data_IF_797426198585
#
_entry.id   IF_797426198585
#
_cell.length_a   1.000
_cell.length_b   1.000
_cell.length_c   1.000
_cell.angle_alpha   90.00
_cell.angle_beta   90.00
_cell.angle_gamma   90.00
#
_symmetry.space_group_name_H-M   'P 1'
#
loop_
_entity.id
_entity.type
_entity.pdbx_description
1 polymer ?
#
# COMPACT_ATOMS: atom_id res chain seq x y z
N UNK A 1 15.56 2.89 16.11
CA UNK A 1 15.18 1.94 15.32
C UNK A 1 14.43 2.04 14.37
N UNK A 2 14.66 1.29 13.20
CA UNK A 2 13.75 1.62 11.57
C UNK A 2 12.30 0.96 11.53
N UNK A 3 11.52 1.56 11.36
CA UNK A 3 10.03 1.14 11.00
C UNK A 3 9.62 1.35 9.74
N UNK A 4 8.97 0.15 9.36
CA UNK A 4 8.38 0.30 8.02
C UNK A 4 6.80 0.32 8.06
N UNK A 5 6.59 1.25 7.04
CA UNK A 5 5.14 1.46 7.11
C UNK A 5 5.05 1.13 5.67
N UNK A 6 4.03 0.21 4.89
CA UNK A 6 3.44 0.16 3.25
C UNK A 6 1.86 0.85 3.52
N UNK A 7 1.82 1.66 2.81
CA UNK A 7 0.45 1.61 1.99
C UNK A 7 -0.16 1.34 1.23
N UNK A 8 -1.40 0.94 0.92
CA UNK A 8 -2.10 0.45 -0.39
C UNK A 8 -3.68 0.86 -0.73
N UNK A 9 -3.89 0.91 -2.13
CA UNK A 9 -5.27 1.64 -2.39
C UNK A 9 -5.39 0.70 -3.35
N UNK A 10 -6.56 0.73 -4.34
CA UNK A 10 -6.93 0.41 -5.45
C UNK A 10 -8.18 0.48 -5.89
N UNK A 11 -8.67 0.51 -7.29
CA UNK A 11 -9.49 0.78 -7.86
C UNK A 11 -9.69 0.91 -9.26
N UNK A 12 -10.94 1.02 -9.84
CA UNK A 12 -11.62 1.14 -11.32
C UNK A 12 -12.23 2.47 -11.76
N UNK A 13 -11.57 2.91 -12.84
CA UNK A 13 -12.78 4.17 -13.25
C UNK A 13 -13.83 3.90 -14.11
N UNK A 14 -14.81 3.90 -14.14
CA UNK A 14 -16.33 3.15 -14.91
C UNK A 14 -16.84 1.81 -15.21
N UNK A 15 -17.63 1.51 -15.60
CA UNK A 15 -18.88 -0.09 -15.56
C UNK A 15 -18.70 -0.09 -17.34
N UNK A 16 -17.60 -0.75 -18.07
CA UNK A 16 -16.59 -1.12 -17.71
C UNK A 16 -14.90 -0.05 -18.41
N UNK A 17 -14.24 0.12 -17.17
CA UNK A 17 -12.93 0.78 -16.77
C UNK A 17 -11.89 0.35 -16.76
N UNK A 18 -11.10 1.39 -16.77
CA UNK A 18 -9.38 1.14 -16.53
C UNK A 18 -9.11 0.80 -14.96
N UNK A 19 -8.18 -0.14 -14.54
CA UNK A 19 -8.25 -0.48 -13.16
C UNK A 19 -6.74 -0.20 -12.61
N UNK A 20 -6.44 0.29 -11.71
CA UNK A 20 -5.16 0.90 -10.97
C UNK A 20 -5.20 0.37 -9.42
N UNK A 21 -3.94 0.12 -9.04
CA UNK A 21 -3.53 -0.24 -7.61
C UNK A 21 -2.26 1.16 -7.75
N UNK A 22 -2.37 1.54 -6.48
CA UNK A 22 -1.39 2.32 -5.68
C UNK A 22 -0.45 1.50 -4.44
N UNK A 23 0.98 1.70 -4.25
CA UNK A 23 1.14 1.15 -3.11
C UNK A 23 2.75 1.92 -3.05
N UNK A 24 3.18 2.16 -1.51
CA UNK A 24 4.30 2.59 -1.21
C UNK A 24 4.46 2.23 0.18
N UNK A 25 6.19 2.38 0.27
CA UNK A 25 6.83 2.03 1.75
C UNK A 25 7.59 2.82 1.79
N UNK A 26 7.17 3.13 3.46
CA UNK A 26 8.21 4.46 4.06
C UNK A 26 9.36 3.65 4.81
N UNK A 27 10.26 4.53 4.74
CA UNK A 27 11.22 3.96 6.39
C UNK A 27 10.91 5.38 7.16
N UNK A 28 10.65 5.13 8.59
CA UNK A 28 10.60 6.24 9.47
C UNK A 28 11.78 5.64 10.82
N UNK A 29 12.51 6.99 10.60
CA UNK A 29 13.80 6.94 11.21
C UNK A 29 13.94 7.44 12.83
N UNK A 30 14.37 6.62 13.94
CA UNK A 30 14.19 7.27 15.10
C UNK A 30 15.49 7.39 16.11
N UNK A 31 15.49 8.46 16.75
CA UNK A 31 14.79 9.09 17.10
C UNK A 31 15.17 10.36 15.83
N UNK A 32 14.05 10.87 15.75
CA UNK A 32 13.55 12.12 14.50
C UNK A 32 11.98 11.81 13.43
N UNK A 33 11.52 13.24 13.03
CA UNK A 33 10.40 13.24 11.75
C UNK A 33 10.80 12.81 10.66
N UNK A 34 12.03 12.26 10.69
CA UNK A 34 12.30 11.67 9.27
C UNK A 34 11.98 10.77 8.54
N UNK A 35 11.29 10.72 7.14
CA UNK A 35 10.57 9.47 6.65
C UNK A 35 11.79 9.29 5.29
N UNK A 36 11.72 8.47 4.99
CA UNK A 36 12.53 8.37 3.28
C UNK A 36 11.35 6.95 2.73
N UNK A 37 10.92 7.32 1.55
CA UNK A 37 10.15 6.68 0.53
C UNK A 37 11.11 5.74 0.05
N UNK A 38 11.02 4.54 0.56
CA UNK A 38 12.04 3.20 0.07
C UNK A 38 11.26 2.90 -1.34
N UNK A 39 10.53 2.82 -1.60
CA UNK A 39 9.56 2.25 -2.90
C UNK A 39 8.42 2.68 -2.90
N UNK A 40 7.43 3.11 -4.39
CA UNK A 40 6.28 3.09 -4.46
C UNK A 40 6.06 2.53 -5.83
N UNK A 41 4.82 2.04 -5.80
CA UNK A 41 4.24 1.65 -7.29
C UNK A 41 3.08 2.58 -7.50
N UNK A 42 2.38 2.53 -9.34
CA UNK A 42 1.25 2.83 -9.48
C UNK A 42 1.01 1.47 -10.60
N UNK A 43 0.34 0.38 -10.58
CA UNK A 43 0.07 -0.80 -11.22
C UNK A 43 -1.13 -0.43 -11.84
N UNK A 44 -0.76 -0.37 -13.21
CA UNK A 44 -2.42 -0.52 -14.08
C UNK A 44 -2.54 -1.95 -14.39
N UNK A 45 -3.80 -2.06 -14.20
CA UNK A 45 -5.11 -3.43 -14.03
C UNK A 45 -5.59 -3.57 -15.39
N UNK A 46 -5.73 -4.76 -16.13
CA UNK A 46 -6.49 -5.03 -17.76
C UNK A 46 -7.86 -4.25 -16.81
N UNK A 47 -8.79 -3.68 -18.10
CA UNK A 47 -10.07 -3.17 -18.05
C UNK A 47 -11.00 -4.35 -18.06
N UNK A 48 -11.23 -5.57 -18.44
CA UNK A 48 -11.78 -6.86 -18.69
C UNK A 48 -12.09 -7.28 -17.24
N UNK A 49 -11.32 -7.54 -16.27
CA UNK A 49 -11.34 -8.65 -15.21
C UNK A 49 -10.83 -7.55 -13.88
N UNK A 50 -10.60 -6.69 -13.94
CA UNK A 50 -10.63 -5.68 -12.41
C UNK A 50 -12.29 -5.05 -11.92
N UNK A 51 -11.78 -5.63 -11.06
CA UNK A 51 -13.12 -5.16 -9.65
C UNK A 51 -12.01 -4.32 -8.39
N UNK A 52 -12.91 -3.28 -7.78
CA UNK A 52 -12.27 -2.66 -6.49
C UNK A 52 -11.48 -3.51 -5.56
N UNK A 53 -11.83 -4.93 -5.46
CA UNK A 53 -11.01 -5.71 -4.56
C UNK A 53 -9.92 -5.84 -4.74
N UNK A 54 -10.03 -6.69 -6.55
CA UNK A 54 -8.68 -7.26 -7.09
C UNK A 54 -7.90 -6.02 -7.58
N UNK A 55 -7.91 -4.76 -7.49
CA UNK A 55 -7.49 -3.87 -7.44
C UNK A 55 -6.76 -3.49 -5.85
N UNK A 56 -7.41 -3.42 -4.99
CA UNK A 56 -6.86 -2.80 -3.43
C UNK A 56 -5.92 -4.25 -3.27
N UNK A 57 -6.52 -5.37 -3.31
CA UNK A 57 -6.09 -6.82 -2.89
C UNK A 57 -4.35 -7.08 -4.01
N UNK A 58 -4.44 -6.46 -5.15
CA UNK A 58 -3.51 -5.89 -5.66
C UNK A 58 -1.99 -4.91 -5.49
N UNK A 59 -2.69 -3.99 -5.00
CA UNK A 59 -1.57 -3.05 -4.32
C UNK A 59 -0.99 -3.60 -2.68
N UNK A 60 -2.05 -4.42 -2.12
CA UNK A 60 -1.22 -4.68 -0.99
C UNK A 60 -0.40 -6.04 -1.30
N UNK A 61 -1.16 -6.77 -2.48
CA UNK A 61 0.01 -7.92 -3.05
C UNK A 61 1.43 -7.35 -2.72
N UNK A 62 1.47 -5.98 -3.77
CA UNK A 62 2.90 -5.47 -4.23
C UNK A 62 3.56 -4.84 -2.92
N UNK A 63 2.92 -4.46 -2.25
CA UNK A 63 4.16 -3.81 -0.89
C UNK A 63 4.30 -5.38 -0.06
N UNK A 64 3.86 -6.62 0.29
CA UNK A 64 4.29 -7.68 0.79
C UNK A 64 5.47 -8.30 -0.16
N UNK A 65 5.37 -8.43 -1.18
CA UNK A 65 6.12 -9.35 -2.28
C UNK A 65 7.48 -7.66 -2.59
N UNK A 66 7.38 -6.42 -2.53
CA UNK A 66 8.51 -5.96 -2.24
C UNK A 66 8.94 -5.78 -0.83
N UNK A 67 8.36 -6.01 0.13
CA UNK A 67 8.90 -6.22 1.54
C UNK A 67 9.48 -7.49 1.24
N UNK A 68 9.26 -9.15 0.79
CA UNK A 68 9.94 -10.09 0.77
C UNK A 68 10.98 -9.94 -0.04
N UNK A 69 11.42 -9.79 -1.45
CA UNK A 69 12.54 -8.88 -2.34
C UNK A 69 13.32 -8.54 -1.65
N UNK A 70 13.08 -7.56 -0.62
CA UNK A 70 14.08 -6.60 0.53
C UNK A 70 14.66 -7.68 1.54
N UNK A 71 13.87 -8.41 2.35
CA UNK A 71 13.92 -8.85 3.32
C UNK A 71 13.92 -8.31 4.64
N UNK A 72 12.62 -7.44 4.77
CA UNK A 72 12.44 -6.14 5.22
C UNK A 72 11.37 -7.20 6.10
N UNK A 73 11.29 -6.90 7.34
CA UNK A 73 10.39 -7.72 8.59
C UNK A 73 9.99 -6.75 9.52
N UNK A 74 8.57 -7.02 9.98
CA UNK A 74 7.84 -6.08 10.43
C UNK A 74 7.34 -5.02 9.99
N UNK A 75 6.86 -4.86 9.29
CA UNK A 75 5.84 -3.95 7.68
C UNK A 75 4.84 -3.99 9.03
N UNK A 76 4.21 -2.22 8.80
CA UNK A 76 3.02 -2.25 9.47
C UNK A 76 2.30 -1.69 8.30
N UNK A 77 1.22 -2.60 7.73
CA UNK A 77 0.54 -1.82 6.76
C UNK A 77 -1.22 -1.26 7.11
N UNK A 78 -1.01 -0.54 5.87
CA UNK A 78 -2.32 0.60 6.25
C UNK A 78 -2.72 0.88 4.64
N UNK A 79 -4.39 0.63 4.94
CA UNK A 79 -5.33 1.31 3.58
C UNK A 79 -6.55 1.56 4.18
N UNK A 80 -6.98 1.90 2.85
CA UNK A 80 -8.79 2.26 3.60
C UNK A 80 -9.48 1.07 2.96
N UNK A 81 -9.42 0.01 2.55
CA UNK A 81 -10.15 -1.48 2.59
C UNK A 81 -10.29 -1.83 4.03
N UNK A 82 -11.16 -1.46 4.86
CA UNK A 82 -11.40 -2.33 5.88
C UNK A 82 -12.25 -3.62 5.50
N UNK A 83 -12.83 -4.21 4.88
CA UNK A 83 -12.84 -5.57 4.55
C UNK A 83 -11.71 -6.20 4.47
N UNK A 84 -10.71 -5.61 3.48
CA UNK A 84 -9.76 -6.28 3.30
C UNK A 84 -8.41 -6.55 4.17
N UNK A 85 -8.09 -5.57 4.77
CA UNK A 85 -7.66 -5.57 5.78
C UNK A 85 -7.86 -6.65 7.49
N UNK A 86 -9.66 -6.27 7.63
CA UNK A 86 -10.31 -7.63 8.54
C UNK A 86 -10.58 -9.12 7.75
N UNK A 87 -10.12 -9.64 6.50
CA UNK A 87 -9.38 -10.67 6.13
C UNK A 87 -7.90 -10.80 6.53
N UNK A 88 -7.28 -10.39 6.58
CA UNK A 88 -5.80 -10.12 6.61
C UNK A 88 -5.28 -10.16 7.87
N UNK A 89 -5.96 -9.70 8.66
CA UNK A 89 -6.36 -9.63 10.01
C UNK A 89 -6.68 -11.14 10.87
N UNK A 90 -8.07 -11.19 10.72
CA UNK A 90 -8.49 -12.41 11.04
C UNK A 90 -8.20 -13.82 10.31
N UNK A 91 -7.01 -13.96 9.77
CA UNK A 91 -6.29 -15.08 8.79
C UNK A 91 -7.78 -15.43 8.00
N UNK A 92 -8.99 -14.84 8.08
CA UNK A 92 -10.12 -15.42 6.81
C UNK A 92 -10.18 -15.42 5.43
N UNK A 93 -10.24 -16.20 4.62
CA UNK A 93 -10.06 -16.24 3.15
C UNK A 93 -11.10 -15.59 2.58
N UNK A 94 -11.55 -14.92 1.70
CA UNK A 94 -12.87 -14.34 0.72
C UNK A 94 -13.21 -15.87 0.23
N UNK A 95 -14.70 -15.60 0.53
CA UNK A 95 -15.92 -16.78 -0.69
C UNK A 95 -15.08 -16.71 -1.95
N UNK A 96 -15.26 -15.24 -2.37
CA UNK A 96 -14.47 -15.50 -3.83
C UNK A 96 -13.37 -16.13 -4.47
N UNK A 97 -13.40 -17.47 -5.41
CA UNK A 97 -12.20 -17.79 -5.83
C UNK A 97 -11.63 -17.45 -6.21
N UNK A 98 -11.46 -16.07 -6.96
CA UNK A 98 -10.71 -15.30 -7.60
C UNK A 98 -9.82 -14.23 -6.62
N UNK A 99 -10.37 -13.88 -5.51
CA UNK A 99 -9.84 -13.11 -4.08
C UNK A 99 -9.21 -14.19 -3.23
N UNK A 100 -9.60 -15.52 -3.61
CA UNK A 100 -8.94 -16.77 -2.27
C UNK A 100 -7.66 -16.84 -3.00
N UNK A 101 -7.40 -16.62 -4.73
CA UNK A 101 -6.12 -16.68 -5.03
C UNK A 101 -5.01 -15.70 -4.47
N UNK A 102 -5.58 -14.31 -4.63
CA UNK A 102 -4.73 -12.89 -4.56
C UNK A 102 -4.36 -13.14 -2.75
N UNK A 103 -5.79 -13.82 -2.29
CA UNK A 103 -5.41 -13.34 -0.54
C UNK A 103 -4.69 -14.50 -0.09
N UNK A 104 -4.47 -15.78 -0.31
CA UNK A 104 -3.28 -17.12 -0.08
C UNK A 104 -2.00 -16.33 -0.17
N UNK A 105 -1.73 -15.74 -1.79
CA UNK A 105 -0.74 -15.44 -1.91
C UNK A 105 -0.09 -14.25 -1.24
N UNK A 106 -1.00 -13.10 -0.73
CA UNK A 106 -0.22 -11.80 -0.24
C UNK A 106 -0.41 -12.20 1.83
N UNK A 107 -1.33 -13.48 2.18
CA UNK A 107 -1.03 -14.03 3.38
C UNK A 107 0.38 -14.77 3.70
N UNK A 108 0.73 -15.85 2.60
CA UNK A 108 1.66 -16.21 2.78
C UNK A 108 3.11 -15.21 2.85
N UNK A 109 3.09 -14.29 1.92
CA UNK A 109 4.03 -13.36 1.86
C UNK A 109 4.00 -12.38 2.99
N UNK A 110 2.82 -12.11 3.56
CA UNK A 110 2.70 -10.95 4.97
C UNK A 110 3.45 -11.81 6.00
N UNK A 111 3.05 -13.47 5.98
CA UNK A 111 3.75 -14.41 7.16
C UNK A 111 4.97 -14.29 7.08
N UNK A 112 5.31 -14.01 6.06
CA UNK A 112 6.89 -14.69 5.73
C UNK A 112 7.84 -12.81 6.21
N UNK A 113 7.18 -11.63 5.58
CA UNK A 113 7.83 -11.08 6.17
C UNK A 113 7.18 -10.23 7.72
N UNK A 114 6.36 -10.80 8.54
CA UNK A 114 6.24 -10.64 9.43
C UNK A 114 5.04 -9.59 9.98
N UNK A 115 4.32 -9.02 8.98
CA UNK A 115 3.11 -7.97 8.63
C UNK A 115 2.91 -7.78 10.84
N UNK A 116 3.53 -6.64 11.17
CA UNK A 116 3.31 -6.01 12.71
C UNK A 116 1.75 -6.01 12.94
N UNK A 117 1.39 -5.43 11.59
CA UNK A 117 0.18 -4.50 12.34
C UNK A 117 -0.66 -4.35 10.65
N UNK A 118 -2.26 -4.57 11.12
CA UNK A 118 -3.12 -4.24 9.81
C UNK A 118 -4.03 -2.67 10.25
N UNK A 119 -3.74 -1.77 9.45
CA UNK A 119 -4.65 -0.65 9.60
C UNK A 119 -5.32 -0.07 9.33
N UNK A 120 -6.02 0.36 9.41
CA UNK A 120 -7.48 0.98 8.40
C UNK A 120 -7.09 2.58 8.79
N UNK A 121 -7.12 2.99 7.48
CA UNK A 121 -6.94 4.94 7.48
C UNK A 121 -8.14 5.26 6.57
N UNK A 122 -9.12 6.27 6.70
CA UNK A 122 -9.58 6.49 6.03
C UNK A 122 -9.31 7.36 4.86
N UNK A 123 -9.92 6.98 3.39
CA UNK A 123 -9.09 7.66 1.87
C UNK A 123 -8.21 8.74 2.14
N UNK A 124 -8.96 10.11 3.15
CA UNK A 124 -8.22 11.14 2.87
C UNK A 124 -6.80 11.04 3.52
N UNK A 125 -6.75 10.25 4.05
CA UNK A 125 -5.61 9.89 4.67
C UNK A 125 -4.10 8.35 4.34
N UNK A 126 -4.75 8.27 3.03
CA UNK A 126 -4.08 7.39 2.31
C UNK A 126 -3.83 7.71 0.82
N UNK A 127 -3.59 9.30 1.10
CA UNK A 127 -4.02 9.98 -0.64
C UNK A 127 -2.52 9.71 -1.83
N UNK A 128 -1.56 9.16 -0.78
CA UNK A 128 -0.24 8.86 -1.80
C UNK A 128 -0.86 7.38 -2.45
N UNK A 129 -1.30 6.12 -1.66
CA UNK A 129 -1.32 5.10 -2.48
C UNK A 129 -3.17 5.63 -3.22
N UNK A 130 -4.03 6.11 -3.10
CA UNK A 130 -4.60 6.68 -3.96
C UNK A 130 -4.77 7.50 -5.17
N UNK A 131 -3.48 8.87 -4.78
CA UNK A 131 -2.87 9.65 -6.02
C UNK A 131 -2.05 8.48 -6.93
N UNK A 132 -1.22 7.48 -6.79
CA UNK A 132 -0.61 6.14 -7.47
C UNK A 132 -1.90 5.28 -8.15
N UNK A 133 -2.67 4.43 -7.08
CA UNK A 133 -3.69 4.35 -7.88
C UNK A 133 -4.65 4.79 -9.36
N UNK A 134 -4.57 6.33 -8.85
CA UNK A 134 -5.44 6.92 -9.97
C UNK A 134 -4.39 7.96 -11.37
N UNK A 135 -3.08 7.40 -10.84
CA UNK A 135 -1.96 7.93 -11.80
C UNK A 135 -1.84 6.43 -12.81
N UNK A 136 -1.92 5.11 -12.09
CA UNK A 136 -2.15 3.95 -13.19
C UNK A 136 -3.90 4.15 -13.61
N UNK A 137 -4.85 4.19 -13.13
CA UNK A 137 -6.02 4.34 -13.86
C UNK A 137 -5.90 5.42 -14.79
N UNK A 138 -5.47 6.67 -15.08
CA UNK A 138 -5.38 7.59 -15.40
C UNK A 138 -4.46 7.24 -16.69
N UNK A 139 -3.28 7.15 -17.22
CA UNK A 139 -2.37 6.98 -17.61
C UNK A 139 -1.70 5.44 -18.28
N UNK A 140 -2.71 4.19 -17.40
CA UNK A 140 -3.19 2.93 -18.29
C UNK A 140 -1.26 2.33 -18.00
N UNK A 141 -0.30 2.95 -17.30
CA UNK A 141 1.18 2.67 -17.13
C UNK A 141 1.42 2.30 -16.19
N UNK A 142 2.28 1.21 -15.68
CA UNK A 142 2.73 0.87 -14.45
C UNK A 142 4.10 1.46 -14.46
N UNK A 143 4.16 2.34 -13.05
CA UNK A 143 5.43 2.68 -12.99
C UNK A 143 5.91 2.60 -11.43
N UNK A 144 7.05 2.51 -11.51
CA UNK A 144 7.78 2.12 -10.01
C UNK A 144 9.05 3.08 -9.74
N UNK A 145 8.96 3.41 -8.52
CA UNK A 145 10.07 4.22 -7.91
C UNK A 145 10.71 3.71 -6.91
N UNK A 146 12.09 3.64 -6.84
CA UNK A 146 13.25 3.21 -5.72
C UNK A 146 13.84 4.30 -5.51
N UNK A 147 14.01 4.21 -4.36
CA UNK A 147 14.48 5.17 -3.70
C UNK A 147 16.66 5.02 -4.22
N UNK A 148 17.01 6.36 -4.95
CA UNK A 148 18.11 6.72 -5.17
C UNK A 148 18.16 5.93 -7.06
N UNK A 149 17.00 5.63 -7.47
CA UNK A 149 16.49 5.59 -9.16
C UNK A 149 16.28 6.74 -9.89
N UNK A 150 16.36 7.03 -10.52
CA UNK A 150 15.97 7.95 -12.05
C UNK A 150 14.74 7.79 -12.35
N UNK A 151 13.30 8.42 -11.66
CA UNK A 151 12.31 8.37 -11.94
C UNK A 151 10.99 9.70 -12.61
N UNK A 152 10.44 9.41 -12.88
CA UNK A 152 9.36 10.73 -13.27
C UNK A 152 9.08 11.61 -12.31
N UNK A 153 9.92 12.43 -12.46
CA UNK A 153 10.50 13.78 -11.06
C UNK A 153 9.03 13.96 -10.39
N UNK A 154 8.09 14.70 -11.60
CA UNK A 154 6.54 15.40 -10.98
C UNK A 154 5.93 14.23 -10.33
N UNK A 155 5.86 13.39 -10.33
CA UNK A 155 4.65 11.84 -10.02
C UNK A 155 5.33 11.92 -8.57
N UNK A 156 7.13 11.46 -8.29
CA UNK A 156 7.45 11.50 -7.17
C UNK A 156 7.06 12.74 -6.00
N UNK A 157 7.51 14.14 -6.73
CA UNK A 157 7.27 15.31 -5.52
C UNK A 157 6.13 14.97 -4.92
N UNK A 158 4.98 14.72 -6.03
CA UNK A 158 3.85 14.40 -5.53
C UNK A 158 3.24 13.49 -4.27
N UNK A 159 4.06 12.31 -4.72
CA UNK A 159 3.83 11.32 -3.41
C UNK A 159 4.45 11.64 -2.39
N UNK A 160 5.77 12.37 -2.42
CA UNK A 160 6.79 12.89 -1.24
C UNK A 160 6.13 14.05 -0.99
N UNK A 161 4.99 14.62 -1.50
CA UNK A 161 4.10 15.49 -0.38
C UNK A 161 2.82 14.84 0.20
N UNK A 162 2.39 13.71 -0.48
CA UNK A 162 1.32 12.95 -0.13
C UNK A 162 1.59 12.37 1.45
N UNK A 163 2.27 11.49 1.17
CA UNK A 163 3.37 10.55 2.70
C UNK A 163 3.38 11.53 3.57
N UNK A 164 3.88 12.60 3.39
CA UNK A 164 4.26 13.18 4.76
C UNK A 164 2.48 13.06 5.87
N UNK A 165 1.59 13.71 5.25
CA UNK A 165 -0.01 13.52 5.94
C UNK A 165 -0.09 12.18 6.48
N UNK A 166 -0.01 11.13 5.40
CA UNK A 166 -0.56 9.65 5.76
C UNK A 166 0.11 9.05 6.79
N UNK A 167 1.94 9.26 6.94
CA UNK A 167 2.84 9.03 7.76
C UNK A 167 2.65 9.65 9.13
N UNK A 168 2.21 10.96 9.02
CA UNK A 168 2.00 11.99 10.20
C UNK A 168 0.72 11.08 10.74
N UNK A 169 -0.25 10.95 10.18
CA UNK A 169 -1.33 10.33 10.55
C UNK A 169 -1.15 8.86 11.21
N UNK A 170 -0.05 8.15 10.76
CA UNK A 170 -0.03 6.89 11.60
C UNK A 170 0.70 6.86 12.91
N UNK A 171 1.74 7.76 12.51
CA UNK A 171 2.57 8.51 14.03
C UNK A 171 1.46 8.91 15.02
N UNK A 172 0.55 9.79 14.47
CA UNK A 172 -0.58 10.23 15.68
C UNK A 172 -1.35 8.56 16.42
N UNK A 173 -1.52 7.95 15.54
CA UNK A 173 -2.33 6.83 15.85
C UNK A 173 -1.08 5.35 16.77
N UNK A 174 0.18 5.60 17.34
CA UNK A 174 1.13 4.96 17.87
C UNK A 174 1.80 6.15 18.86
N UNK A 175 1.78 7.00 18.76
CA UNK A 175 2.84 8.04 19.92
C UNK A 175 1.07 8.11 21.09
N UNK A 176 -0.07 7.80 20.55
CA UNK A 176 -1.35 7.67 21.86
C UNK A 176 -0.97 6.65 23.07
N UNK A 177 0.04 5.52 22.77
CA UNK A 177 0.16 4.28 23.34
C UNK A 177 1.41 4.39 24.22
N UNK A 178 2.59 5.30 24.08
CA UNK A 178 3.79 5.58 24.52
C UNK A 178 3.71 6.21 25.72
N UNK A 179 2.32 6.51 25.84
CA UNK A 179 2.17 7.74 27.55
C UNK A 179 1.01 6.72 28.95
N UNK A 180 1.75 5.58 29.37
CA UNK A 180 1.39 5.32 30.36
C UNK A 180 2.53 4.45 31.11
#
# INVERSE_FOLDING_TARGET
MTTRVAFFDGGFRGNPGPGGSGSAIVELHSPGPGHTVLWAAATALSHNKTTNNVAEFTGLLRVVQRADEQHWRGLHVVGDSAVILGLMRCRKAPKSRKLGRLYAEARRLADKVQVSTWQHHYRRHNTAADGLANYAMGTRKSVVYMAGGRADHQLLQKIQTKIIGDVGRWLEDHDVHGGE
#
